data_IF_021047328727
#
_entry.id   IF_021047328727
#
_cell.length_a   1.000
_cell.length_b   1.000
_cell.length_c   1.000
_cell.angle_alpha   90.00
_cell.angle_beta   90.00
_cell.angle_gamma   90.00
#
_symmetry.space_group_name_H-M   'P 1'
#
loop_
_entity.id
_entity.type
_entity.pdbx_description
1 polymer ?
#
# COMPACT_ATOMS: atom_id res chain seq x y z
N UNK A 1 5.20 10.11 -1.69
CA UNK A 1 3.90 9.83 -2.64
C UNK A 1 3.17 9.05 -1.79
N UNK A 2 1.99 9.82 -1.88
CA UNK A 2 0.59 8.55 -1.04
C UNK A 2 0.48 7.52 -1.91
N UNK A 3 0.33 6.20 -1.95
CA UNK A 3 0.51 5.11 -2.63
C UNK A 3 -0.76 3.93 -1.85
N UNK A 4 -2.26 3.86 -2.76
CA UNK A 4 -3.26 3.24 -2.05
C UNK A 4 -2.49 1.32 -2.12
N UNK A 5 -2.48 0.59 -0.99
CA UNK A 5 -2.07 -1.08 -1.31
C UNK A 5 -3.50 -1.52 -0.74
N UNK A 6 -4.07 -2.42 -2.08
CA UNK A 6 -5.07 -3.82 -1.52
C UNK A 6 -4.03 -4.85 -1.13
N UNK A 7 -4.75 -5.27 0.09
CA UNK A 7 -4.64 -6.53 0.44
C UNK A 7 -5.41 -7.99 0.55
N UNK A 8 -4.82 -9.09 0.15
CA UNK A 8 -5.82 -10.40 0.24
C UNK A 8 -6.48 -10.49 1.26
N UNK A 9 -7.10 -9.13 2.07
CA UNK A 9 -7.88 -10.08 2.89
C UNK A 9 -9.51 -9.65 2.81
N UNK A 10 -10.44 -9.62 3.94
CA UNK A 10 -11.84 -9.44 3.77
C UNK A 10 -11.70 -7.79 3.93
N UNK A 11 -10.46 -7.02 3.72
CA UNK A 11 -11.35 -5.42 3.17
C UNK A 11 -11.52 -5.60 2.04
N UNK A 12 -12.41 -4.62 1.66
CA UNK A 12 -12.35 -4.35 0.33
C UNK A 12 -12.20 -2.81 -0.16
N UNK A 13 -11.30 -2.48 0.35
CA UNK A 13 -10.76 -1.16 0.69
C UNK A 13 -9.40 -0.57 0.53
N UNK A 14 -8.72 -0.36 -0.36
CA UNK A 14 -7.15 -0.01 -0.38
C UNK A 14 -6.58 0.59 0.84
N UNK A 15 -5.51 0.47 1.62
CA UNK A 15 -4.76 1.26 2.57
C UNK A 15 -3.68 2.34 2.06
N UNK A 16 -3.73 3.48 2.30
CA UNK A 16 -3.00 4.86 2.03
C UNK A 16 -1.71 4.23 3.20
N UNK A 17 -0.35 4.21 2.02
CA UNK A 17 1.17 4.04 2.35
C UNK A 17 1.76 4.94 1.96
N UNK A 18 3.15 5.45 2.57
CA UNK A 18 4.20 6.52 1.99
C UNK A 18 4.70 5.70 0.93
N UNK A 19 5.41 6.14 -0.30
CA UNK A 19 6.25 5.48 -1.04
C UNK A 19 7.39 5.95 -0.69
N UNK A 20 8.40 5.98 -0.18
CA UNK A 20 9.98 6.17 -0.25
C UNK A 20 10.49 5.56 -0.68
N UNK A 21 9.66 4.42 -1.83
CA UNK A 21 11.31 3.83 -2.94
C UNK A 21 11.26 4.87 -4.11
N UNK A 22 12.62 4.59 -4.43
CA UNK A 22 12.97 5.65 -5.49
C UNK A 22 12.19 5.12 -6.88
N UNK A 23 11.52 3.82 -7.06
CA UNK A 23 11.35 3.23 -7.80
C UNK A 23 9.80 3.66 -8.25
N UNK A 24 9.60 3.86 -9.57
CA UNK A 24 7.80 4.11 -10.00
C UNK A 24 7.15 2.63 -9.56
N UNK A 25 6.26 3.28 -8.86
CA UNK A 25 5.18 2.26 -8.22
C UNK A 25 3.83 2.50 -9.36
N UNK A 26 3.42 1.45 -9.86
CA UNK A 26 2.70 1.16 -10.50
C UNK A 26 1.32 0.65 -10.29
N UNK A 27 0.18 1.02 -10.63
CA UNK A 27 -1.08 0.15 -10.11
C UNK A 27 -0.83 -1.00 -11.20
N UNK A 28 -0.80 -2.36 -10.35
CA UNK A 28 -0.71 -3.51 -10.46
C UNK A 28 0.21 -4.23 -9.87
N UNK A 29 1.19 -3.62 -9.61
CA UNK A 29 2.50 -4.05 -8.88
C UNK A 29 2.38 -4.71 -7.59
N UNK A 30 3.18 -5.54 -7.15
CA UNK A 30 3.55 -6.22 -5.79
C UNK A 30 4.45 -5.36 -5.16
N UNK A 31 3.72 -5.33 -3.77
CA UNK A 31 4.82 -4.76 -2.97
C UNK A 31 4.70 -4.99 -1.65
N UNK A 32 5.56 -5.23 -0.89
CA UNK A 32 5.13 -5.92 0.67
C UNK A 32 5.53 -4.37 1.87
N UNK A 33 4.20 -4.66 2.32
CA UNK A 33 3.89 -3.58 3.27
C UNK A 33 3.77 -3.71 4.93
N UNK A 34 3.83 -3.20 5.64
CA UNK A 34 3.34 -3.60 7.63
C UNK A 34 2.10 -3.16 7.61
N UNK A 35 1.59 -4.02 7.57
CA UNK A 35 0.31 -4.35 8.50
C UNK A 35 -0.06 -5.05 9.52
N UNK A 36 -0.12 -4.64 10.88
CA UNK A 36 0.14 -4.48 11.75
C UNK A 36 0.95 -4.69 12.75
N UNK A 37 1.57 -5.85 13.47
CA UNK A 37 3.15 -6.45 13.72
C UNK A 37 3.52 -7.14 12.55
N UNK A 38 2.67 -7.64 11.43
CA UNK A 38 3.71 -8.71 10.32
C UNK A 38 3.77 -7.57 8.84
N UNK A 39 4.55 -8.05 8.17
CA UNK A 39 4.46 -7.61 6.82
C UNK A 39 3.66 -8.81 5.63
N UNK A 40 3.06 -7.94 4.85
CA UNK A 40 2.33 -8.46 4.20
C UNK A 40 2.34 -8.05 2.85
N UNK A 41 1.99 -8.97 1.96
CA UNK A 41 2.38 -8.55 0.35
C UNK A 41 0.97 -8.52 -0.50
N UNK A 42 1.26 -6.77 -0.84
CA UNK A 42 -0.54 -6.43 -1.74
C UNK A 42 -0.50 -5.62 -2.80
N UNK A 43 -1.26 -5.45 -3.70
CA UNK A 43 -1.28 -4.75 -4.91
C UNK A 43 -1.50 -3.33 -4.88
N UNK A 44 -0.70 -2.61 -5.33
CA UNK A 44 -0.68 -1.37 -6.08
C UNK A 44 -2.16 -1.08 -6.28
N UNK A 45 -3.34 -0.49 -6.07
CA UNK A 45 -4.46 -0.08 -6.46
C UNK A 45 -4.06 0.97 -7.14
N UNK A 46 -5.07 1.66 -8.17
CA UNK A 46 -5.29 2.73 -8.70
C UNK A 46 -6.35 4.14 -8.00
N UNK A 47 -7.21 3.34 -7.21
CA UNK A 47 -7.58 4.48 -6.30
C UNK A 47 -7.86 4.32 -5.05
N UNK A 48 -7.82 5.74 -4.21
CA UNK A 48 -7.87 5.87 -3.23
C UNK A 48 -8.92 5.61 -2.25
N UNK A 49 -8.89 5.55 -0.88
CA UNK A 49 -10.19 5.08 0.03
C UNK A 49 -10.21 6.71 0.60
N UNK A 50 -11.49 7.36 0.19
CA UNK A 50 -12.38 8.55 0.67
C UNK A 50 -12.27 8.34 2.20
N UNK A 51 -11.38 8.98 2.69
CA UNK A 51 -11.47 9.11 4.59
C UNK A 51 -11.04 10.60 5.20
N UNK A 52 -11.93 11.30 6.00
CA UNK A 52 -12.01 12.34 6.30
C UNK A 52 -11.09 12.66 7.83
N UNK A 53 -10.23 11.11 8.18
CA UNK A 53 -9.51 11.08 9.13
C UNK A 53 -8.21 11.51 8.92
N UNK A 54 -7.10 12.19 9.54
CA UNK A 54 -5.85 12.41 9.36
C UNK A 54 -5.34 10.73 10.03
N UNK A 55 -4.56 9.96 9.92
CA UNK A 55 -3.22 9.29 10.53
C UNK A 55 -2.47 9.14 9.97
N UNK A 56 -1.45 8.76 10.74
CA UNK A 56 0.09 8.16 10.11
C UNK A 56 0.05 7.41 9.53
N UNK A 57 0.99 7.65 8.06
CA UNK A 57 1.09 6.73 6.96
C UNK A 57 2.38 6.11 7.37
N UNK A 58 1.87 4.78 7.28
CA UNK A 58 3.18 3.90 7.22
C UNK A 58 3.70 3.95 5.85
N UNK A 59 5.32 3.27 5.84
CA UNK A 59 5.99 3.22 4.39
C UNK A 59 5.85 2.17 3.92
N UNK A 60 6.08 1.90 2.45
CA UNK A 60 6.19 0.90 1.98
C UNK A 60 7.39 0.06 1.97
N UNK A 61 7.92 -1.02 2.61
CA UNK A 61 9.07 -1.63 2.72
C UNK A 61 9.99 -2.10 1.27
N UNK A 62 9.05 -2.48 0.27
CA UNK A 62 9.35 -2.98 -1.12
C UNK A 62 8.46 -3.20 -2.02
N UNK A 63 8.97 -3.04 -3.31
CA UNK A 63 8.64 -3.60 -4.66
C UNK A 63 8.86 -4.92 -5.13
N UNK A 64 8.08 -6.01 -5.22
CA UNK A 64 8.23 -7.58 -5.55
C UNK A 64 8.29 -7.16 -6.91
N UNK A 65 9.22 -8.20 -7.54
CA UNK A 65 8.65 -7.97 -9.13
C UNK A 65 8.84 -10.11 -8.82
N UNK A 66 7.88 -10.17 -9.83
CA UNK A 66 7.01 -11.63 -9.93
C UNK A 66 7.40 -11.73 -11.30
#
# INVERSE_FOLDING_TARGET
MKIPVLFPKIFNYPFTYQSEISDSLNPGDFVKAPFGSNEITGVVWPEEQKTDKNFKLKKIVKKINI
#
